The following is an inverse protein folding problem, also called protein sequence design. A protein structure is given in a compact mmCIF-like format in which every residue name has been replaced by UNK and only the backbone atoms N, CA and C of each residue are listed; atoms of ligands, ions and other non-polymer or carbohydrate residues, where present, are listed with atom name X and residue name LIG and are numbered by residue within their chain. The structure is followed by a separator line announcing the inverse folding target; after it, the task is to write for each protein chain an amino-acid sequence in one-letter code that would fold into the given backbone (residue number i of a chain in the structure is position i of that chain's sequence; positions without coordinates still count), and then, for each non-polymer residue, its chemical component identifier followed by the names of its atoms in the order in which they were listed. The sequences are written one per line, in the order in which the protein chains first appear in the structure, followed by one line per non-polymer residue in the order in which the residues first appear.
data_IF_401511427018
#
_entry.id   IF_401511427018
#
_cell.length_a   1.000
_cell.length_b   1.000
_cell.length_c   1.000
_cell.angle_alpha   90.00
_cell.angle_beta   90.00
_cell.angle_gamma   90.00
#
_symmetry.space_group_name_H-M   'P 1'
#
loop_
_entity.id
_entity.type
_entity.pdbx_description
1 polymer ?
#
# COMPACT_ATOMS: atom_id res chain seq x y z
N UNK A 1 -17.18 -0.49 -10.72
CA UNK A 1 -15.88 0.52 -10.12
C UNK A 1 -14.28 0.13 -10.97
N UNK A 2 -14.27 1.33 -11.63
CA UNK A 2 -12.63 1.59 -12.43
C UNK A 2 -11.27 1.60 -11.20
N UNK A 3 -10.82 0.77 -11.38
CA UNK A 3 -9.51 1.09 -10.28
C UNK A 3 -8.27 1.19 -10.80
N UNK A 4 -7.67 2.25 -10.46
CA UNK A 4 -5.87 2.46 -10.94
C UNK A 4 -5.35 1.69 -9.84
N UNK A 5 -4.20 0.94 -10.37
CA UNK A 5 -3.14 0.44 -9.32
C UNK A 5 -1.74 1.02 -9.80
N UNK A 6 -1.15 1.99 -8.51
CA UNK A 6 -0.04 2.38 -8.80
C UNK A 6 0.97 1.89 -8.11
N UNK A 7 1.67 1.01 -9.00
CA UNK A 7 2.49 0.34 -8.05
C UNK A 7 4.06 0.19 -9.01
N UNK A 8 4.56 0.79 -8.68
CA UNK A 8 6.33 1.20 -9.22
C UNK A 8 6.76 -0.05 -9.21
N UNK A 9 7.77 0.02 -10.20
CA UNK A 9 8.17 -1.99 -10.11
C UNK A 9 9.35 -2.17 -9.84
N UNK A 10 9.87 -2.71 -8.52
CA UNK A 10 10.32 -3.11 -7.39
C UNK A 10 10.14 -4.77 -7.58
N UNK A 11 11.29 -5.85 -7.43
CA UNK A 11 11.15 -6.40 -6.82
C UNK A 11 10.97 -7.07 -5.19
N UNK A 12 10.99 -5.81 -4.46
CA UNK A 12 11.04 -6.69 -3.33
C UNK A 12 9.64 -6.14 -3.02
N UNK A 13 8.77 -5.69 -3.77
CA UNK A 13 7.42 -5.45 -3.21
C UNK A 13 6.44 -5.90 -4.04
N UNK A 14 6.98 -7.54 -4.89
CA UNK A 14 6.42 -7.41 -6.07
C UNK A 14 5.23 -8.56 -5.53
N UNK A 15 5.47 -8.87 -3.79
CA UNK A 15 4.07 -9.65 -3.57
C UNK A 15 2.95 -8.85 -2.97
N UNK A 16 2.96 -7.73 -3.36
CA UNK A 16 1.41 -6.93 -3.58
C UNK A 16 0.65 -6.92 -4.18
N UNK A 17 1.40 -7.27 -5.70
CA UNK A 17 0.90 -7.83 -6.81
C UNK A 17 -0.18 -8.64 -6.83
N UNK A 18 -0.19 -9.47 -5.63
CA UNK A 18 -1.20 -10.66 -5.18
C UNK A 18 -2.68 -10.20 -4.85
N UNK A 19 -2.90 -8.90 -4.54
CA UNK A 19 -3.70 -7.65 -4.40
C UNK A 19 -4.58 -7.43 -5.04
N UNK A 20 -3.73 -7.10 -6.20
CA UNK A 20 -4.57 -6.58 -7.61
C UNK A 20 -4.81 -7.68 -8.99
N UNK A 21 -4.12 -9.13 -8.45
CA UNK A 21 -3.72 -10.02 -9.43
C UNK A 21 -5.55 -10.35 -9.91
N UNK A 22 -6.31 -10.68 -9.18
CA UNK A 22 -7.65 -10.97 -9.75
C UNK A 22 -8.62 -10.11 -10.05
N UNK A 23 -8.15 -9.11 -9.65
CA UNK A 23 -9.31 -7.65 -10.15
C UNK A 23 -9.00 -7.86 -11.86
N UNK A 24 -10.65 -7.71 -12.68
CA UNK A 24 -10.75 -7.47 -13.73
C UNK A 24 -10.67 -6.51 -14.52
N UNK A 25 -11.23 -5.06 -13.46
CA UNK A 25 -11.30 -3.28 -14.51
C UNK A 25 -10.46 -3.23 -13.82
N UNK A 26 -9.33 -2.80 -14.14
CA UNK A 26 -7.89 -2.11 -13.31
C UNK A 26 -7.16 -1.61 -14.61
N UNK A 27 -6.65 -0.42 -14.11
CA UNK A 27 -4.97 -0.29 -14.93
C UNK A 27 -4.01 -0.42 -14.37
N UNK A 28 -2.98 -0.87 -14.31
CA UNK A 28 -1.99 -1.64 -13.76
C UNK A 28 -0.56 -0.09 -14.32
N UNK A 29 -0.33 0.65 -13.49
CA UNK A 29 0.91 1.40 -13.79
C UNK A 29 1.80 1.08 -12.57
N UNK A 30 2.91 0.56 -13.50
CA UNK A 30 4.27 0.07 -13.13
C UNK A 30 5.79 1.36 -13.39
N UNK A 31 5.17 2.42 -14.38
CA UNK A 31 6.18 3.35 -14.72
C UNK A 31 5.73 3.92 -15.85
N UNK A 32 6.80 4.82 -16.20
CA UNK A 32 6.36 5.35 -17.85
C UNK A 32 5.41 6.50 -18.36
N UNK A 33 5.39 6.72 -17.17
CA UNK A 33 4.10 8.15 -16.88
C UNK A 33 4.88 9.23 -16.26
N UNK A 34 4.09 10.53 -16.67
CA UNK A 34 4.58 11.39 -15.69
C UNK A 34 3.53 11.73 -14.08
N UNK A 35 4.09 12.79 -13.73
CA UNK A 35 2.97 13.04 -12.84
C UNK A 35 1.20 13.70 -12.91
N UNK A 36 1.37 14.92 -14.53
CA UNK A 36 0.54 15.08 -14.88
C UNK A 36 -0.39 13.78 -15.62
N UNK A 37 0.29 12.85 -16.08
CA UNK A 37 -0.58 11.88 -16.96
C UNK A 37 -1.03 10.79 -15.46
N UNK A 38 -0.33 11.18 -14.36
CA UNK A 38 -0.92 10.20 -12.93
C UNK A 38 -1.85 10.75 -12.43
N UNK A 39 -1.97 12.29 -12.36
CA UNK A 39 -3.15 12.86 -11.87
C UNK A 39 -4.76 13.00 -12.95
N UNK A 40 -4.34 12.85 -14.03
CA UNK A 40 -5.60 12.46 -15.25
C UNK A 40 -5.93 10.82 -14.78
N UNK A 41 -5.07 10.39 -14.73
CA UNK A 41 -5.49 8.49 -14.35
C UNK A 41 -6.32 8.33 -12.66
N UNK A 42 -5.50 9.18 -12.09
CA UNK A 42 -6.38 9.13 -10.55
C UNK A 42 -8.08 9.93 -10.86
N UNK A 43 -8.17 11.20 -11.61
CA UNK A 43 -9.28 11.69 -11.67
C UNK A 43 -10.38 10.78 -12.38
N UNK A 44 -9.81 10.07 -13.20
CA UNK A 44 -10.39 8.93 -14.52
C UNK A 44 -11.03 7.76 -13.46
N UNK A 45 -10.57 7.56 -12.65
CA UNK A 45 -10.63 6.21 -11.82
C UNK A 45 -11.68 6.36 -10.34
N UNK A 46 -12.57 5.60 -9.81
CA UNK A 46 -13.48 5.24 -8.63
C UNK A 46 -12.34 5.32 -7.73
N UNK A 47 -11.68 4.13 -7.86
CA UNK A 47 -10.67 3.70 -6.31
C UNK A 47 -8.86 3.47 -6.85
N UNK A 48 -8.43 3.89 -6.04
CA UNK A 48 -6.81 3.88 -6.21
C UNK A 48 -6.23 3.58 -4.91
N UNK A 49 -4.89 2.12 -5.53
CA UNK A 49 -4.18 1.88 -4.82
C UNK A 49 -2.77 2.19 -4.66
N UNK A 50 -2.54 2.72 -3.92
CA UNK A 50 -1.08 2.68 -4.46
C UNK A 50 -0.03 2.06 -3.26
N UNK A 51 1.12 1.23 -4.09
CA UNK A 51 1.52 0.33 -3.60
C UNK A 51 2.95 0.34 -3.65
N UNK A 52 3.74 -0.29 -2.61
CA UNK A 52 5.03 0.07 -2.98
C UNK A 52 6.31 0.20 -1.48
N UNK A 53 7.46 0.97 -1.98
CA UNK A 53 7.77 1.40 -1.25
C UNK A 53 7.72 3.27 -0.65
N UNK A 54 7.62 3.78 0.22
CA UNK A 54 7.20 5.10 0.42
C UNK A 54 7.80 5.47 2.25
N UNK A 55 8.13 6.48 2.15
CA UNK A 55 8.12 7.29 3.38
C UNK A 55 7.00 8.23 4.23
N UNK A 56 7.16 9.55 5.11
CA UNK A 56 5.95 10.48 5.41
C UNK A 56 5.30 11.17 3.97
N UNK A 57 6.13 11.62 3.42
CA UNK A 57 6.14 12.19 2.19
C UNK A 57 5.75 11.52 1.05
N UNK A 58 5.43 10.66 0.70
CA UNK A 58 5.00 9.94 -0.60
C UNK A 58 5.35 8.35 -0.71
N UNK A 59 4.74 8.23 -1.69
CA UNK A 59 5.62 6.48 -2.33
C UNK A 59 6.45 6.71 -3.55
N UNK A 60 7.75 5.95 -3.48
CA UNK A 60 8.63 6.49 -4.11
C UNK A 60 8.62 5.72 -5.45
N UNK A 61 9.36 6.87 -6.49
CA UNK A 61 9.52 6.75 -7.98
C UNK A 61 10.20 5.55 -8.19
N UNK A 62 11.24 5.05 -7.43
CA UNK A 62 12.35 4.33 -8.03
C UNK A 62 12.52 4.15 -9.15
N UNK A 63 12.79 5.43 -10.20
CA UNK A 63 13.49 5.64 -11.08
C UNK A 63 12.60 5.39 -12.20
N UNK A 64 11.24 4.79 -11.92
CA UNK A 64 10.28 4.43 -12.84
C UNK A 64 9.42 5.14 -13.71
N UNK A 65 9.37 6.46 -12.95
CA UNK A 65 8.80 7.69 -13.76
C UNK A 65 9.33 8.87 -13.83
N UNK A 66 9.29 9.09 -15.29
CA UNK A 66 10.45 10.05 -15.97
C UNK A 66 9.56 12.00 -15.25
N UNK A 67 10.75 12.62 -14.69
CA UNK A 67 10.40 13.76 -14.47
C UNK A 67 9.54 13.82 -12.52
N UNK A 68 9.47 12.64 -12.29
CA UNK A 68 8.46 12.68 -11.22
C UNK A 68 10.02 12.77 -9.92
N UNK A 69 10.94 13.17 -9.95
CA UNK A 69 11.83 13.43 -8.63
C UNK A 69 11.76 12.37 -7.70
N UNK A 70 11.69 12.20 -6.67
CA UNK A 70 12.13 11.07 -5.42
C UNK A 70 10.73 10.48 -5.58
N UNK A 71 9.53 11.33 -5.11
CA UNK A 71 8.72 10.41 -5.18
C UNK A 71 7.37 10.57 -6.60
N UNK A 72 6.98 9.62 -6.81
CA UNK A 72 5.85 9.71 -7.98
C UNK A 72 3.82 9.90 -7.49
N UNK A 73 4.17 9.61 -6.13
CA UNK A 73 2.72 10.91 -5.10
C UNK A 73 3.68 11.33 -3.78
N UNK A 74 3.38 12.23 -3.83
CA UNK A 74 3.46 13.66 -2.86
C UNK A 74 2.40 14.32 -2.65
N UNK A 75 2.62 15.30 -1.60
CA UNK A 75 1.56 16.15 -1.20
C UNK A 75 1.08 16.85 -2.43
N UNK A 76 1.61 17.09 -3.81
CA UNK A 76 1.05 17.85 -4.73
C UNK A 76 -0.09 17.42 -5.71
N UNK A 77 -0.50 15.69 -5.24
CA UNK A 77 -1.37 14.84 -6.01
C UNK A 77 -2.85 15.09 -4.97
N UNK A 78 -2.50 15.91 -3.71
CA UNK A 78 -3.56 16.13 -2.16
C UNK A 78 -4.65 16.38 -3.09
N UNK A 79 -4.58 17.11 -3.75
CA UNK A 79 -6.04 17.90 -4.22
C UNK A 79 -7.01 16.69 -5.02
N UNK A 80 -6.27 16.08 -5.82
CA UNK A 80 -7.00 15.02 -6.54
C UNK A 80 -7.45 13.55 -5.62
N UNK A 81 -6.67 13.57 -4.73
CA UNK A 81 -7.13 12.62 -4.03
C UNK A 81 -7.98 13.09 -3.04
N UNK A 82 -8.41 13.83 -2.81
CA UNK A 82 -9.26 14.29 -1.53
C UNK A 82 -10.57 13.59 -2.03
N UNK A 83 -10.55 14.08 -3.70
CA UNK A 83 -11.92 13.88 -4.19
C UNK A 83 -12.58 12.23 -4.60
N UNK A 84 -11.34 11.06 -3.67
CA UNK A 84 -11.19 9.89 -3.52
C UNK A 84 -12.20 9.69 -2.33
N UNK A 85 -13.03 8.47 -1.85
CA UNK A 85 -13.37 8.19 -1.15
C UNK A 85 -13.05 6.25 -0.75
N UNK A 86 -12.20 5.83 -1.56
CA UNK A 86 -12.04 4.28 -1.70
C UNK A 86 -10.67 4.35 -2.09
N UNK A 87 -9.64 4.46 -1.27
CA UNK A 87 -8.05 5.59 -1.34
C UNK A 87 -7.56 3.51 -1.07
N UNK A 88 -6.55 2.81 -1.06
CA UNK A 88 -5.67 2.18 -0.39
C UNK A 88 -3.63 3.06 -0.53
N UNK A 89 -3.74 3.08 0.73
CA UNK A 89 -2.06 4.01 0.77
C UNK A 89 -1.10 2.77 1.53
N UNK A 90 -0.50 1.89 0.58
CA UNK A 90 0.39 0.71 1.11
C UNK A 90 1.93 0.54 0.82
N UNK A 91 2.29 1.87 2.28
CA UNK A 91 3.93 1.50 1.88
C UNK A 91 4.20 2.09 3.16
N UNK A 92 5.65 2.17 3.77
CA UNK A 92 6.08 2.64 4.81
C UNK A 92 5.94 3.38 5.05
N UNK A 93 5.13 4.15 6.10
CA UNK A 93 4.49 5.50 6.73
C UNK A 93 3.17 6.48 5.90
N UNK A 94 2.55 5.52 5.47
CA UNK A 94 1.72 5.71 4.41
C UNK A 94 0.35 6.87 5.18
N UNK A 95 -0.04 6.23 6.04
CA UNK A 95 -0.82 6.83 7.53
C UNK A 95 -0.37 8.30 7.68
N UNK A 96 1.14 9.05 8.03
CA UNK A 96 1.40 10.06 7.91
C UNK A 96 1.57 10.96 6.77
N UNK A 97 1.33 10.40 5.48
CA UNK A 97 0.99 11.29 4.04
C UNK A 97 -0.38 11.41 4.39
N UNK A 98 -1.21 10.10 4.84
CA UNK A 98 -2.86 10.06 4.55
C UNK A 98 -3.36 11.36 5.61
N UNK A 99 -2.69 11.39 6.89
CA UNK A 99 -3.37 12.33 7.93
C UNK A 99 -2.68 13.97 7.42
N UNK A 100 -1.72 13.80 7.05
CA UNK A 100 -0.97 14.92 6.64
C UNK A 100 -1.61 16.01 5.82
N UNK A 101 -2.19 15.18 4.46
CA UNK A 101 -2.95 15.94 3.80
C UNK A 101 -4.43 15.52 3.70
N UNK A 102 -4.75 15.32 4.49
CA UNK A 102 -6.37 14.80 5.33
C UNK A 102 -7.03 14.23 4.20
N UNK A 103 -6.38 13.12 3.62
CA UNK A 103 -6.92 12.44 2.58
C UNK A 103 -7.62 11.50 3.68
N UNK A 104 -8.42 9.96 3.19
CA UNK A 104 -9.43 9.31 3.87
C UNK A 104 -9.24 7.69 2.93
N UNK A 105 -8.95 6.64 3.36
CA UNK A 105 -9.02 5.46 3.32
C UNK A 105 -7.80 4.77 4.05
N UNK A 106 -7.89 3.19 3.32
CA UNK A 106 -7.36 2.26 4.24
C UNK A 106 -5.68 2.42 3.98
N UNK A 107 -4.68 2.55 4.79
CA UNK A 107 -3.23 3.04 5.39
C UNK A 107 -2.75 1.68 6.41
N UNK A 108 -1.07 2.01 5.39
CA UNK A 108 -0.12 1.38 6.76
C UNK A 108 0.53 2.27 7.12
N UNK A 109 0.87 2.43 8.70
CA UNK A 109 1.89 2.79 9.18
C UNK A 109 3.34 2.30 8.82
N UNK A 110 4.29 2.73 9.69
CA UNK A 110 5.80 1.19 9.19
C UNK A 110 5.46 -0.14 9.15
N UNK A 111 5.38 -0.56 7.94
CA UNK A 111 5.16 -2.04 7.64
C UNK A 111 6.59 -2.81 6.93
N UNK A 112 6.92 -3.56 8.19
CA UNK A 112 8.37 -4.22 7.54
C UNK A 112 8.04 -5.66 6.32
N UNK A 113 8.49 -5.40 5.22
CA UNK A 113 8.29 -5.80 4.02
C UNK A 113 9.45 -6.95 3.92
N UNK A 114 10.95 -6.29 4.42
CA UNK A 114 12.04 -6.84 4.00
C UNK A 114 13.20 -6.95 5.25
N UNK A 115 14.27 -8.08 5.37
CA UNK A 115 15.39 -7.86 6.41
C UNK A 115 15.71 -7.00 6.66
N UNK A 116 16.01 -5.91 6.20
CA UNK A 116 17.00 -5.00 6.64
C UNK A 116 15.48 -3.79 7.50
N UNK A 117 14.67 -3.65 7.08
CA UNK A 117 13.54 -2.97 7.84
C UNK A 117 13.56 -3.60 8.65
N UNK A 118 13.05 -5.18 9.21
CA UNK A 118 13.09 -5.69 10.35
C UNK A 118 14.62 -5.55 11.02
N UNK A 119 15.31 -5.28 10.44
CA UNK A 119 17.20 -5.33 11.52
C UNK A 119 16.84 -3.62 11.87
N UNK A 120 16.63 -3.15 11.32
CA UNK A 120 16.57 -1.22 11.47
C UNK A 120 15.04 -1.51 13.12
N UNK A 121 14.50 -2.13 12.73
CA UNK A 121 13.11 -2.21 14.20
C UNK A 121 13.50 -3.41 15.53
N UNK A 122 15.21 -3.70 15.44
CA UNK A 122 15.28 -4.74 15.92
C UNK A 122 14.90 -6.27 15.99
N UNK A 123 14.57 -6.47 14.80
CA UNK A 123 14.18 -7.98 14.58
C UNK A 123 15.84 -8.48 13.97
N UNK A 124 16.33 -8.88 15.08
CA UNK A 124 17.74 -9.71 14.75
C UNK A 124 17.40 -11.04 14.55
N UNK A 125 17.95 -11.33 13.74
CA UNK A 125 17.85 -12.84 13.26
C UNK A 125 16.62 -13.48 12.87
N UNK A 126 15.56 -12.71 12.56
CA UNK A 126 14.31 -12.71 11.95
C UNK A 126 14.66 -13.76 10.75
N UNK A 127 14.33 -14.99 10.71
CA UNK A 127 13.50 -15.83 9.44
C UNK A 127 12.48 -15.25 8.70
N UNK A 128 13.18 -15.22 7.52
CA UNK A 128 12.50 -14.96 6.21
C UNK A 128 11.08 -15.28 5.81
N UNK A 129 10.83 -17.00 6.37
CA UNK A 129 9.86 -17.29 6.58
C UNK A 129 8.59 -16.60 7.02
N UNK A 130 8.88 -15.97 8.31
CA UNK A 130 7.86 -15.06 9.12
C UNK A 130 8.06 -13.70 8.31
N UNK A 131 8.43 -13.33 7.65
CA UNK A 131 8.42 -12.19 6.55
C UNK A 131 7.82 -12.35 5.52
N UNK A 132 7.66 -13.36 4.79
CA UNK A 132 6.91 -13.74 3.79
C UNK A 132 6.12 -14.28 3.84
N UNK A 133 5.53 -14.64 5.37
CA UNK A 133 4.44 -15.46 5.92
C UNK A 133 3.36 -13.96 6.44
N UNK A 134 4.31 -13.12 6.42
CA UNK A 134 3.77 -12.05 7.00
C UNK A 134 3.00 -10.94 5.50
N UNK A 135 4.16 -10.59 5.08
CA UNK A 135 3.31 -10.21 3.63
C UNK A 135 2.60 -10.94 2.43
N UNK A 136 2.50 -12.29 2.32
CA UNK A 136 1.36 -13.07 2.10
C UNK A 136 -0.04 -13.46 2.05
N UNK A 137 -0.16 -13.09 3.47
CA UNK A 137 -1.15 -13.21 4.07
C UNK A 137 -1.77 -12.02 4.14
N UNK A 138 -1.24 -10.71 4.15
CA UNK A 138 -1.76 -9.29 4.07
C UNK A 138 -2.00 -9.13 2.83
N UNK A 139 -1.46 -9.59 2.18
CA UNK A 139 -1.99 -9.31 0.81
C UNK A 139 -3.00 -10.02 0.03
N UNK A 140 -2.71 -11.62 0.52
CA UNK A 140 -4.05 -12.31 0.34
C UNK A 140 -5.57 -12.02 0.82
N UNK A 141 -5.44 -11.66 1.93
CA UNK A 141 -6.38 -10.98 2.36
C UNK A 141 -6.69 -10.05 2.15
N UNK A 142 -6.61 -9.47 1.64
CA UNK A 142 -6.52 -8.15 0.81
C UNK A 142 -7.93 -7.99 -0.33
N UNK A 143 -6.76 -8.69 -0.93
CA UNK A 143 -6.88 -9.69 -2.44
C UNK A 143 -8.65 -10.33 -2.46
N UNK A 144 -8.91 -11.24 -1.31
CA UNK A 144 -9.76 -12.22 -1.08
C UNK A 144 -11.45 -11.34 -0.84
N UNK A 145 -10.97 -9.55 -0.11
CA UNK A 145 -11.98 -8.61 0.24
C UNK A 145 -11.94 -7.96 -1.06
N UNK A 146 -11.21 -7.86 -1.74
CA UNK A 146 -11.08 -6.47 -2.68
C UNK A 146 -12.11 -5.75 -3.31
N UNK A 147 -13.21 -6.62 -3.78
CA UNK A 147 -14.46 -6.41 -3.62
C UNK A 147 -15.45 -5.39 -3.07
N UNK A 148 -15.61 -5.79 -1.27
CA UNK A 148 -16.20 -5.31 -0.45
C UNK A 148 -15.93 -3.81 -0.37
N UNK A 149 -16.42 -3.44 0.60
CA UNK A 149 -16.56 -1.61 0.74
C UNK A 149 -15.56 -1.46 1.58
N UNK A 150 -14.65 -0.75 2.24
CA UNK A 150 -13.48 -0.52 2.30
C UNK A 150 -13.93 -0.96 4.12
N UNK A 151 -14.18 0.01 4.59
CA UNK A 151 -14.51 -0.89 6.07
C UNK A 151 -14.38 -2.29 6.27
N UNK A 152 -15.26 -3.05 5.41
CA UNK A 152 -15.59 -4.60 5.42
C UNK A 152 -13.93 -4.80 5.17
N UNK A 153 -13.24 -4.15 4.36
CA UNK A 153 -11.99 -5.07 3.86
C UNK A 153 -10.91 -4.93 5.35
N UNK A 154 -10.76 -3.47 5.70
CA UNK A 154 -10.58 -3.36 7.00
C UNK A 154 -10.84 -4.04 8.32
N UNK A 155 -11.71 -4.46 8.81
CA UNK A 155 -12.27 -4.98 9.45
C UNK A 155 -12.19 -6.85 9.24
N UNK A 156 -12.09 -7.17 7.97
CA UNK A 156 -11.76 -8.82 7.82
C UNK A 156 -10.11 -8.88 7.43
N UNK A 157 -9.69 -7.67 7.40
CA UNK A 157 -7.97 -7.52 7.02
C UNK A 157 -7.43 -7.72 8.66
N UNK A 158 -8.06 -7.09 9.87
CA UNK A 158 -7.66 -7.14 11.21
C UNK A 158 -8.01 -8.29 12.25
N UNK A 159 -8.86 -9.04 11.22
CA UNK A 159 -9.26 -10.08 12.12
C UNK A 159 -8.23 -11.53 11.45
N UNK A 160 -8.17 -11.82 10.18
CA UNK A 160 -7.78 -12.79 9.35
C UNK A 160 -6.13 -12.61 9.79
N UNK A 161 -5.83 -11.32 9.25
CA UNK A 161 -4.22 -11.26 9.93
C UNK A 161 -3.99 -11.20 10.97
N UNK A 162 -4.94 -10.95 12.12
CA UNK A 162 -5.10 -11.23 13.51
C UNK A 162 -4.33 -12.30 13.91
N UNK A 163 -4.88 -13.37 13.41
CA UNK A 163 -4.65 -14.85 13.33
C UNK A 163 -3.03 -15.26 13.38
N UNK A 164 -1.93 -14.41 12.56
CA UNK A 164 -1.02 -14.78 11.72
C UNK A 164 0.10 -13.82 13.62
N UNK A 165 -0.48 -13.07 14.21
CA UNK A 165 0.24 -12.42 15.19
C UNK A 165 0.91 -12.94 16.39
N UNK A 166 0.60 -14.16 16.46
CA UNK A 166 0.93 -14.63 17.70
C UNK A 166 1.93 -15.72 17.39
N UNK A 167 2.17 -16.40 16.22
CA UNK A 167 3.65 -17.26 16.00
C UNK A 167 4.23 -16.40 15.18
N UNK A 168 3.80 -14.78 14.54
CA UNK A 168 4.63 -14.06 13.72
C UNK A 168 4.93 -12.88 14.03
N UNK A 169 6.15 -12.52 14.92
CA UNK A 169 6.33 -11.30 15.59
C UNK A 169 6.14 -10.57 14.45
N UNK A 170 6.67 -10.24 13.28
CA UNK A 170 6.57 -9.42 12.10
C UNK A 170 5.37 -8.72 11.81
N UNK A 171 4.10 -9.84 11.46
CA UNK A 171 2.81 -10.11 11.23
C UNK A 171 2.18 -9.22 12.63
N UNK A 172 2.76 -9.41 13.56
CA UNK A 172 2.08 -8.60 15.03
C UNK A 172 2.97 -6.98 14.49
N UNK A 173 3.94 -7.02 14.24
CA UNK A 173 4.13 -5.55 14.42
C UNK A 173 3.19 -4.46 13.12
N UNK A 174 3.32 -5.34 11.93
CA UNK A 174 2.76 -5.01 11.09
C UNK A 174 1.14 -4.61 11.55
N UNK A 175 0.25 -5.64 11.95
CA UNK A 175 -0.64 -5.41 12.39
C UNK A 175 -1.20 -4.38 13.34
N UNK A 176 -0.78 -4.10 14.24
CA UNK A 176 -0.55 -2.96 15.08
C UNK A 176 -0.55 -1.34 14.24
N UNK A 177 -0.26 -1.44 13.27
CA UNK A 177 -0.18 -0.32 12.57
C UNK A 177 -1.17 0.05 10.93
N UNK A 178 -2.27 -1.43 11.15
CA UNK A 178 -2.87 -1.06 10.09
C UNK A 178 -4.07 0.31 10.83
N UNK A 179 -4.63 1.21 9.35
CA UNK A 179 -5.23 2.29 10.29
C UNK A 179 -6.35 2.55 8.70
N UNK A 180 -7.64 2.84 9.24
CA UNK A 180 -8.63 2.85 7.85
C UNK A 180 -8.83 4.54 8.53
N UNK A 181 -8.56 5.96 7.91
CA UNK A 181 -9.15 7.02 8.01
C UNK A 181 -10.25 7.42 7.17
N UNK A 182 -11.16 7.78 7.84
CA UNK A 182 -12.44 7.96 7.46
C UNK A 182 -12.78 10.05 7.66
#
# INVERSE_FOLDING_TARGET
MKTLILHPSDRSTDFLSIIYANLRNKTVIKGGITKSELNRLIESHDRILMLGHGAPFGLLNSGQFPGAGLFIVDGSMATVLKNKSNCMYIWCYADKFVEENGLIGLCTGMFISEASEAGYYGFKNIGADLIEQSNKGFAEIISKYLDEPIEIVYQKLLNEYGLLVRPNSIARFNHQRLHLIC
#
